data_IF_688467596606
#
_entry.id   IF_688467596606
#
_cell.length_a   1.000
_cell.length_b   1.000
_cell.length_c   1.000
_cell.angle_alpha   90.00
_cell.angle_beta   90.00
_cell.angle_gamma   90.00
#
_symmetry.space_group_name_H-M   'P 1'
#
loop_
_entity.id
_entity.type
_entity.pdbx_description
1 polymer ?
#
# COMPACT_ATOMS: atom_id res chain seq x y z
N UNK A 1 8.18 4.06 1.28
CA UNK A 1 7.23 3.59 1.96
C UNK A 1 7.11 1.86 2.23
N UNK A 2 6.90 1.38 3.17
CA UNK A 2 6.86 -0.19 4.02
C UNK A 2 5.54 -0.24 4.29
N UNK A 3 5.14 -1.02 3.91
CA UNK A 3 3.46 -0.97 4.05
C UNK A 3 3.83 -3.13 4.25
N UNK A 4 4.40 -3.56 3.69
CA UNK A 4 4.80 -5.20 4.03
C UNK A 4 4.11 -5.60 5.51
N UNK A 5 3.90 -6.78 5.63
CA UNK A 5 3.70 -7.79 6.84
C UNK A 5 2.84 -6.75 7.65
N UNK A 6 1.61 -6.47 6.92
CA UNK A 6 0.59 -5.73 8.08
C UNK A 6 -0.66 -6.24 8.02
N UNK A 7 -1.59 -5.98 8.27
CA UNK A 7 -3.11 -6.48 8.11
C UNK A 7 -3.92 -5.79 7.13
N UNK A 8 -3.71 -5.01 6.70
CA UNK A 8 -4.22 -4.38 5.13
C UNK A 8 -5.42 -5.16 4.17
N UNK A 9 -6.43 -5.13 3.84
CA UNK A 9 -7.61 -6.25 3.04
C UNK A 9 -7.61 -5.12 1.58
N UNK A 10 -7.56 -3.83 1.68
CA UNK A 10 -7.63 -3.03 0.73
C UNK A 10 -6.50 -1.74 0.80
N UNK A 11 -7.09 -0.73 -0.13
CA UNK A 11 -6.11 0.42 -0.24
C UNK A 11 -7.58 1.44 -0.59
N UNK A 12 -7.97 2.57 -0.23
CA UNK A 12 -8.52 3.68 -0.73
C UNK A 12 -8.21 4.22 -2.37
N UNK A 13 -8.68 4.25 -2.91
CA UNK A 13 -9.12 5.06 -4.17
C UNK A 13 -8.11 5.99 -3.97
N UNK A 14 -6.98 6.47 -4.33
CA UNK A 14 -6.17 7.76 -4.71
C UNK A 14 -5.35 7.84 -2.94
N UNK A 15 -5.07 6.84 -2.37
CA UNK A 15 -4.21 6.41 -1.17
C UNK A 15 -2.87 6.84 -1.47
N UNK A 16 -2.58 6.94 -2.54
CA UNK A 16 -1.01 7.31 -3.06
C UNK A 16 -1.00 8.64 -3.76
N UNK A 17 -1.75 9.02 -4.44
CA UNK A 17 -2.35 9.93 -6.02
C UNK A 17 -1.20 11.36 -5.05
N UNK A 18 -1.16 11.68 -4.08
CA UNK A 18 -0.51 13.08 -3.05
C UNK A 18 1.45 12.33 -2.83
N UNK A 19 1.73 11.37 -2.87
CA UNK A 19 2.89 11.07 -2.36
C UNK A 19 3.74 11.03 -3.98
N UNK A 20 3.68 12.45 -4.64
CA UNK A 20 4.15 12.92 -5.77
C UNK A 20 6.02 12.17 -5.91
N UNK A 21 6.61 12.56 -4.96
CA UNK A 21 8.04 11.66 -4.84
C UNK A 21 8.43 9.89 -3.97
N UNK A 22 7.16 9.60 -4.22
CA UNK A 22 7.17 7.98 -4.13
C UNK A 22 7.61 7.39 -4.88
N UNK A 23 8.73 6.29 -4.91
CA UNK A 23 9.63 5.83 -5.79
C UNK A 23 9.32 4.28 -5.74
N UNK A 24 9.43 3.75 -4.69
CA UNK A 24 8.88 2.61 -4.41
C UNK A 24 8.12 2.22 -3.02
N UNK A 25 7.22 1.11 -2.85
CA UNK A 25 6.36 1.20 -2.38
C UNK A 25 6.39 -0.39 -1.78
N UNK A 26 6.27 -0.93 -0.81
CA UNK A 26 6.35 -2.59 -0.44
C UNK A 26 4.78 -2.82 0.35
N UNK A 27 3.97 -3.77 -0.56
CA UNK A 27 2.60 -4.19 0.03
C UNK A 27 2.82 -5.45 0.27
N UNK A 28 3.94 -6.05 -0.10
CA UNK A 28 3.52 -7.74 0.03
C UNK A 28 3.32 -8.49 1.74
N UNK A 29 2.54 -9.30 1.77
CA UNK A 29 2.45 -10.10 3.24
C UNK A 29 1.05 -9.35 3.86
N UNK A 30 0.24 -8.94 2.79
CA UNK A 30 -0.78 -7.91 3.34
C UNK A 30 -2.15 -9.15 3.03
N UNK A 31 -3.15 -9.75 4.18
CA UNK A 31 -4.07 -10.22 3.43
C UNK A 31 -5.14 -9.20 2.70
N UNK A 32 -4.87 -9.30 1.64
CA UNK A 32 -5.58 -8.16 0.21
C UNK A 32 -6.62 -9.33 0.13
N UNK A 33 -7.93 -8.87 -0.26
CA UNK A 33 -9.56 -9.01 -0.55
C UNK A 33 -9.03 -8.46 -2.28
N UNK A 34 -9.01 -9.77 -3.23
CA UNK A 34 -9.21 -9.09 -4.66
C UNK A 34 -10.84 -9.28 -4.77
#
# INVERSE_FOLDING_TARGET
LTLHNNQLQSVPDGAFDRLTSLIHIWLSSNPWNC
#
